data_IF_102334629399
#
_entry.id   IF_102334629399
#
_cell.length_a   1.000
_cell.length_b   1.000
_cell.length_c   1.000
_cell.angle_alpha   90.00
_cell.angle_beta   90.00
_cell.angle_gamma   90.00
#
_symmetry.space_group_name_H-M   'P 1'
#
loop_
_entity.id
_entity.type
_entity.pdbx_description
1 polymer ?
#
# COMPACT_ATOMS: atom_id res chain seq x y z
N UNK A 1 0.90 -7.63 15.41
CA UNK A 1 2.42 -7.70 14.91
C UNK A 1 3.09 -7.70 13.86
N UNK A 2 3.83 -7.81 14.07
CA UNK A 2 4.59 -7.12 12.41
C UNK A 2 5.80 -8.37 12.30
N UNK A 3 6.03 -8.24 10.24
CA UNK A 3 6.45 -9.48 9.95
C UNK A 3 7.64 -9.28 9.18
N UNK A 4 8.64 -9.74 8.78
CA UNK A 4 9.56 -9.39 7.84
C UNK A 4 9.13 -8.33 6.39
N UNK A 5 8.04 -8.98 5.80
CA UNK A 5 7.61 -8.71 4.59
C UNK A 5 7.24 -7.30 4.73
N UNK A 6 6.90 -6.75 5.81
CA UNK A 6 6.29 -5.63 6.41
C UNK A 6 7.39 -4.45 6.22
N UNK A 7 8.23 -4.83 6.99
CA UNK A 7 9.47 -4.28 7.80
C UNK A 7 10.61 -3.86 6.26
N UNK A 8 10.49 -4.97 5.09
CA UNK A 8 11.23 -5.03 3.92
C UNK A 8 10.52 -4.00 3.15
N UNK A 9 9.17 -3.84 3.02
CA UNK A 9 8.78 -2.34 2.15
C UNK A 9 8.83 -1.07 2.82
N UNK A 10 8.51 -1.35 4.35
CA UNK A 10 8.82 -0.04 4.99
C UNK A 10 10.31 0.59 4.89
N UNK A 11 11.47 -0.25 4.75
CA UNK A 11 13.08 -0.21 4.32
C UNK A 11 12.95 0.48 3.49
N UNK A 12 12.17 0.14 2.59
CA UNK A 12 12.56 0.62 0.71
C UNK A 12 11.02 2.37 0.92
N UNK A 13 11.31 2.89 1.83
CA UNK A 13 9.82 3.78 2.19
C UNK A 13 8.90 3.51 1.45
N UNK A 14 8.31 2.53 1.01
CA UNK A 14 7.13 1.60 0.80
C UNK A 14 6.50 0.75 1.63
N UNK A 15 5.14 0.10 1.33
CA UNK A 15 3.73 -0.65 2.55
C UNK A 15 3.80 -1.46 1.32
N UNK A 16 3.66 -2.57 2.35
CA UNK A 16 2.75 -3.71 1.55
C UNK A 16 1.69 -3.28 0.41
N UNK A 17 1.21 -3.90 -0.92
CA UNK A 17 0.28 -3.47 -1.74
C UNK A 17 -1.14 -3.46 -1.10
N UNK A 18 -1.87 -2.34 -1.29
CA UNK A 18 -3.23 -2.46 -1.08
C UNK A 18 -3.55 -2.59 -2.38
N UNK A 19 -4.95 -4.03 -2.40
CA UNK A 19 -4.89 -4.45 -3.76
C UNK A 19 -7.11 -3.89 -3.54
N UNK A 20 -6.87 -2.86 -4.17
CA UNK A 20 -8.53 -2.42 -4.05
C UNK A 20 -9.87 -3.09 -5.13
N UNK A 21 -9.13 -3.52 -5.86
CA UNK A 21 -10.17 -3.65 -7.46
C UNK A 21 -9.54 -4.69 -8.06
N UNK A 22 -10.31 -5.54 -8.79
CA UNK A 22 -10.20 -6.78 -10.04
C UNK A 22 -9.17 -6.72 -10.52
N UNK A 23 -8.97 -5.06 -11.05
CA UNK A 23 -8.36 -4.56 -12.26
C UNK A 23 -7.18 -4.32 -11.48
N UNK A 24 -6.74 -4.02 -10.42
CA UNK A 24 -5.26 -4.10 -9.62
C UNK A 24 -5.03 -5.57 -9.69
N UNK A 25 -5.59 -6.52 -9.03
CA UNK A 25 -5.52 -7.91 -9.06
C UNK A 25 -4.97 -8.29 -10.20
N UNK A 26 -5.48 -8.29 -11.14
CA UNK A 26 -5.23 -9.00 -12.52
C UNK A 26 -4.53 -8.55 -13.13
N UNK A 27 -3.62 -7.28 -13.12
CA UNK A 27 -2.46 -6.64 -13.41
C UNK A 27 -1.22 -7.10 -12.59
N UNK A 28 -1.31 -7.45 -10.73
CA UNK A 28 -0.80 -7.94 -9.78
C UNK A 28 -0.61 -9.76 -10.72
N UNK A 29 -1.44 -10.10 -11.14
CA UNK A 29 -1.42 -11.54 -10.90
C UNK A 29 -0.45 -12.11 -12.49
N UNK A 30 -0.11 -10.99 -13.29
CA UNK A 30 0.47 -10.65 -14.45
C UNK A 30 1.63 -10.66 -14.33
N UNK A 31 2.20 -10.17 -12.81
CA UNK A 31 3.65 -9.85 -13.07
C UNK A 31 4.30 -11.11 -12.93
N UNK A 32 5.69 -11.40 -13.30
CA UNK A 32 6.59 -12.53 -13.03
C UNK A 32 6.92 -12.93 -11.48
N UNK A 33 6.51 -11.70 -10.55
CA UNK A 33 6.58 -12.42 -9.18
C UNK A 33 5.36 -12.99 -8.71
N UNK A 34 4.56 -13.02 -9.44
CA UNK A 34 3.07 -13.39 -8.86
C UNK A 34 2.81 -14.76 -9.71
N UNK A 35 2.77 -14.97 -10.72
CA UNK A 35 3.00 -16.19 -11.94
C UNK A 35 3.05 -17.28 -11.29
N UNK A 36 2.25 -18.39 -11.12
CA UNK A 36 2.67 -19.75 -10.34
C UNK A 36 2.90 -18.84 -8.80
N UNK A 37 2.82 -18.57 -8.49
CA UNK A 37 3.53 -17.99 -6.67
C UNK A 37 2.68 -17.76 -5.94
N UNK A 38 2.90 -18.00 -4.85
CA UNK A 38 2.19 -16.77 -3.83
C UNK A 38 2.88 -15.74 -2.99
N UNK A 39 2.26 -14.54 -2.77
CA UNK A 39 2.90 -13.28 -2.86
C UNK A 39 1.80 -12.44 -1.82
N UNK A 40 2.48 -12.33 -0.35
CA UNK A 40 2.05 -11.15 0.54
C UNK A 40 1.88 -9.82 0.13
N UNK A 41 0.12 -9.62 0.22
CA UNK A 41 -0.22 -8.37 0.13
C UNK A 41 -0.69 -7.90 1.66
N UNK A 42 -0.72 -6.64 1.61
CA UNK A 42 -0.92 -5.36 2.45
C UNK A 42 -1.92 -5.56 4.02
N UNK A 43 -2.55 -6.87 3.74
CA UNK A 43 -3.83 -6.78 4.53
C UNK A 43 -3.71 -8.02 5.67
N UNK A 44 -4.63 -7.61 6.83
CA UNK A 44 -4.41 -8.46 8.03
C UNK A 44 -5.35 -8.54 8.95
N UNK A 45 -5.59 -9.07 9.97
CA UNK A 45 -6.80 -9.29 10.62
C UNK A 45 -6.26 -9.26 11.83
N UNK A 46 -4.39 -9.31 12.15
CA UNK A 46 -3.86 -9.85 13.65
C UNK A 46 -4.32 -8.71 14.75
N UNK A 47 -4.90 -8.02 14.52
CA UNK A 47 -5.23 -6.80 15.52
C UNK A 47 -6.46 -7.41 16.37
N UNK A 48 -7.70 -7.55 15.14
CA UNK A 48 -8.96 -8.01 16.01
C UNK A 48 -9.76 -8.96 14.78
N UNK A 49 -9.41 -10.44 15.43
CA UNK A 49 -9.69 -11.37 14.64
C UNK A 49 -11.70 -11.28 13.85
N UNK A 50 -11.18 -11.72 12.02
CA UNK A 50 -12.63 -11.65 12.11
C UNK A 50 -12.51 -10.35 11.54
N UNK A 51 -11.80 -9.51 11.51
CA UNK A 51 -11.67 -7.73 11.29
C UNK A 51 -10.19 -7.15 10.28
N UNK A 52 -10.22 -7.42 9.16
CA UNK A 52 -9.24 -7.57 8.36
C UNK A 52 -9.14 -5.95 7.90
N UNK A 53 -7.78 -5.11 8.11
CA UNK A 53 -7.41 -4.07 7.64
C UNK A 53 -6.43 -4.14 6.77
N UNK A 54 -5.75 -2.74 6.38
CA UNK A 54 -4.47 -2.51 5.64
C UNK A 54 -3.63 -2.25 6.48
N UNK A 55 -2.27 -2.55 6.77
CA UNK A 55 -1.22 -3.02 7.73
C UNK A 55 -0.35 -1.26 7.43
N UNK A 56 -0.89 -0.58 7.07
CA UNK A 56 -0.29 0.42 6.53
C UNK A 56 -0.95 2.18 7.09
N UNK A 57 -2.30 1.67 7.09
CA UNK A 57 -3.07 3.27 7.61
C UNK A 57 -4.27 2.53 8.61
N UNK A 58 -4.38 1.19 8.70
CA UNK A 58 -5.60 0.47 9.88
C UNK A 58 -7.24 1.08 9.01
N UNK A 59 -6.99 1.43 7.78
CA UNK A 59 -8.41 1.09 7.23
C UNK A 59 -8.88 -0.14 7.04
N UNK A 60 -10.01 0.01 7.09
CA UNK A 60 -10.73 -1.68 6.96
C UNK A 60 -10.54 -1.96 5.40
N UNK A 61 -10.30 -2.71 5.36
CA UNK A 61 -10.50 -3.59 3.66
C UNK A 61 -11.84 -3.99 3.27
N UNK A 62 -12.89 -2.89 3.12
CA UNK A 62 -14.56 -3.25 2.46
C UNK A 62 -14.02 -3.93 0.72
N UNK A 63 -12.99 -3.34 0.19
CA UNK A 63 -12.84 -3.38 -1.06
C UNK A 63 -12.35 -5.10 -1.07
N UNK A 64 -12.02 -5.81 -0.51
CA UNK A 64 -11.17 -7.34 -0.43
C UNK A 64 -12.12 -8.11 -0.02
N UNK A 65 -13.52 -7.47 0.04
CA UNK A 65 -15.12 -8.59 0.42
C UNK A 65 -15.10 -9.03 -0.69
N UNK A 66 -15.41 -8.20 -1.93
CA UNK A 66 -15.66 -9.22 -3.08
C UNK A 66 -14.35 -9.37 -3.94
N UNK A 67 -13.20 -9.51 -3.26
CA UNK A 67 -11.86 -10.32 -4.17
C UNK A 67 -11.21 -11.81 -3.62
N UNK A 68 -11.69 -12.10 -2.10
CA UNK A 68 -11.08 -12.86 -1.36
C UNK A 68 -12.17 -14.48 -2.87
N UNK A 69 -10.59 -15.90 -2.75
CA UNK A 69 -11.15 -16.54 -3.12
C UNK A 69 -12.37 -17.36 -2.01
N UNK A 70 -13.07 -18.16 -3.03
CA UNK A 70 -13.86 -19.01 -2.00
C UNK A 70 -13.40 -19.71 -1.12
N UNK A 71 -14.20 -19.40 -0.19
CA UNK A 71 -13.68 -20.37 1.21
C UNK A 71 -13.02 -19.33 2.15
N UNK A 72 -12.25 -18.23 1.78
CA UNK A 72 -11.68 -17.41 2.34
C UNK A 72 -12.54 -15.63 3.00
N UNK A 73 -12.20 -15.38 3.79
CA UNK A 73 -10.92 -15.90 4.85
C UNK A 73 -11.16 -17.26 5.53
N UNK A 74 -10.21 -18.31 5.49
CA UNK A 74 -10.39 -19.09 6.17
C UNK A 74 -10.78 -18.88 8.01
N UNK A 75 -11.69 -18.92 8.83
CA UNK A 75 -11.67 -19.09 10.33
C UNK A 75 -10.69 -19.06 10.83
N UNK A 76 -10.51 -18.79 12.18
CA UNK A 76 -9.34 -18.90 13.11
C UNK A 76 -7.80 -18.12 13.04
N UNK A 77 -7.37 -18.24 13.84
CA UNK A 77 -6.41 -17.43 14.78
C UNK A 77 -4.94 -17.69 14.15
N UNK A 78 -4.70 -18.02 13.21
CA UNK A 78 -3.65 -18.18 12.64
C UNK A 78 -3.22 -18.34 11.64
N UNK A 79 -4.29 -17.42 10.74
CA UNK A 79 -4.57 -17.58 9.33
C UNK A 79 -4.73 -16.05 9.12
N UNK A 80 -3.83 -15.09 9.46
CA UNK A 80 -4.34 -13.34 9.58
C UNK A 80 -3.65 -12.38 8.70
N UNK A 81 -3.08 -12.88 7.22
CA UNK A 81 -2.45 -12.44 7.03
C UNK A 81 -2.74 -12.94 5.02
N UNK A 82 -2.85 -11.46 4.38
CA UNK A 82 -3.52 -11.64 3.01
C UNK A 82 -2.48 -12.08 1.91
N UNK A 83 -2.54 -13.01 1.06
CA UNK A 83 -2.05 -13.09 -0.09
C UNK A 83 -2.87 -13.42 -1.30
N UNK A 84 -1.93 -13.11 -2.26
CA UNK A 84 -2.49 -14.05 -3.87
C UNK A 84 -2.05 -14.95 -3.63
N UNK A 85 -2.88 -16.30 -4.44
CA UNK A 85 -2.74 -18.02 -4.37
C UNK A 85 -3.39 -17.76 -5.54
N UNK A 86 -2.58 -18.23 -6.76
CA UNK A 86 -3.75 -18.90 -8.38
C UNK A 86 -4.99 -17.52 -8.30
N UNK A 87 -3.93 -16.61 -8.17
CA UNK A 87 -4.56 -15.51 -9.11
C UNK A 87 -5.95 -14.94 -8.25
N UNK A 88 -6.23 -15.32 -6.75
CA UNK A 88 -7.58 -14.69 -5.81
C UNK A 88 -6.49 -14.64 -4.80
N UNK A 89 -7.23 -13.59 -3.81
CA UNK A 89 -7.12 -13.26 -2.63
C UNK A 89 -7.16 -14.62 -1.62
N UNK A 90 -6.19 -14.88 -0.75
CA UNK A 90 -6.65 -15.97 0.24
C UNK A 90 -5.84 -15.49 2.00
N UNK A 91 -6.01 -15.74 2.74
CA UNK A 91 -5.39 -16.01 3.83
C UNK A 91 -4.71 -17.25 4.72
N UNK A 92 -3.40 -16.75 4.99
CA UNK A 92 -2.57 -17.62 5.23
C UNK A 92 -1.98 -17.34 6.81
N UNK A 93 -0.84 -18.20 6.99
CA UNK A 93 -0.05 -18.38 7.89
C UNK A 93 1.25 -16.90 7.86
N UNK A 94 0.97 -15.96 8.72
CA UNK A 94 1.60 -14.95 8.50
C UNK A 94 3.26 -15.41 8.65
N UNK A 95 3.90 -16.49 9.27
CA UNK A 95 5.18 -16.67 9.33
C UNK A 95 5.77 -17.45 7.79
N UNK A 96 4.68 -17.69 6.84
CA UNK A 96 5.44 -18.64 5.74
C UNK A 96 6.32 -17.72 4.62
N UNK A 97 7.66 -18.01 4.35
CA UNK A 97 8.16 -17.52 3.54
C UNK A 97 8.07 -18.01 2.27
N UNK A 98 7.37 -16.54 2.08
CA UNK A 98 7.03 -16.10 0.62
C UNK A 98 7.10 -15.07 -0.18
N UNK A 99 7.06 -14.82 -1.58
CA UNK A 99 7.21 -13.51 -1.69
C UNK A 99 6.09 -12.44 -1.46
N UNK A 100 6.42 -10.97 -1.38
CA UNK A 100 5.74 -10.03 -1.24
C UNK A 100 5.72 -8.98 -2.40
N UNK A 101 4.77 -8.32 -2.18
CA UNK A 101 4.69 -7.18 -3.22
C UNK A 101 4.52 -5.89 -2.29
N UNK A 102 5.87 -4.54 -2.39
CA UNK A 102 5.41 -3.41 -2.15
C UNK A 102 4.55 -2.50 -2.90
N UNK A 103 3.85 -1.36 -2.70
CA UNK A 103 4.09 -0.32 -3.10
C UNK A 103 4.73 1.02 -2.49
N UNK A 104 4.54 2.14 -3.65
CA UNK A 104 4.40 3.34 -3.03
C UNK A 104 3.95 3.82 -1.74
N UNK A 105 4.22 4.28 -0.61
CA UNK A 105 3.72 4.99 -0.02
C UNK A 105 2.45 6.24 -0.19
N UNK A 106 1.25 6.28 -0.22
CA UNK A 106 0.96 7.52 -0.51
C UNK A 106 0.93 8.51 0.70
N UNK A 107 1.54 9.30 0.72
CA UNK A 107 2.01 10.24 1.60
C UNK A 107 0.48 11.71 1.63
N UNK A 108 -0.58 10.90 1.05
CA UNK A 108 -1.80 12.03 0.97
C UNK A 108 -2.88 11.79 2.19
N UNK A 109 -2.64 10.74 2.93
CA UNK A 109 -3.67 9.92 3.86
C UNK A 109 -3.29 10.85 5.22
N UNK A 110 -2.56 11.40 5.26
CA UNK A 110 -2.19 12.38 6.76
C UNK A 110 -1.83 13.52 6.45
N UNK A 111 -2.83 13.98 5.62
CA UNK A 111 -2.95 15.59 5.92
C UNK A 111 -4.11 16.34 6.43
N UNK A 112 -3.63 16.32 8.06
CA UNK A 112 -4.23 17.19 8.40
C UNK A 112 -4.07 19.06 7.68
N UNK A 113 -5.02 19.79 8.08
CA UNK A 113 -4.79 20.72 7.41
C UNK A 113 -3.23 21.60 7.59
N UNK A 114 -2.17 21.22 7.08
CA UNK A 114 -1.24 22.22 6.50
C UNK A 114 -1.22 23.21 6.12
N UNK A 115 -2.24 25.11 6.41
CA UNK A 115 -2.17 25.66 6.05
C UNK A 115 -0.83 26.09 5.67
N UNK A 116 -0.78 25.89 4.12
CA UNK A 116 0.44 26.48 4.05
C UNK A 116 0.37 27.72 2.99
N UNK A 117 0.45 28.85 4.03
CA UNK A 117 0.89 29.87 3.33
C UNK A 117 2.02 29.65 2.96
N UNK A 118 2.33 30.22 1.57
CA UNK A 118 3.71 30.66 1.04
C UNK A 118 3.83 31.99 1.08
N UNK A 119 4.63 32.42 1.68
CA UNK A 119 5.07 33.87 1.88
C UNK A 119 6.54 33.58 1.28
N UNK A 120 6.76 33.42 -0.12
CA UNK A 120 8.43 33.81 -0.38
C UNK A 120 8.47 35.32 -0.41
N UNK A 121 8.94 35.79 1.20
CA UNK A 121 9.61 37.23 1.03
C UNK A 121 10.88 37.14 1.27
N UNK A 122 11.52 36.91 0.52
CA UNK A 122 12.91 37.40 0.62
C UNK A 122 13.86 38.00 -1.00
N UNK A 123 14.49 39.20 -1.09
CA UNK A 123 14.31 40.80 -1.50
C UNK A 123 14.92 40.92 -2.56
N UNK A 124 14.79 42.08 -3.31
CA UNK A 124 15.40 43.09 -4.58
C UNK A 124 16.68 42.37 -4.67
N UNK A 125 16.99 42.75 -6.03
CA UNK A 125 17.68 43.47 -6.99
C UNK A 125 17.64 43.89 -8.08
N UNK A 126 17.33 45.13 -7.79
CA UNK A 126 17.10 46.20 -8.96
C UNK A 126 18.51 46.45 -9.50
N UNK A 127 18.27 46.89 -11.14
CA UNK A 127 19.34 47.91 -11.95
C UNK A 127 19.52 46.98 -12.57
N UNK A 128 19.91 47.47 -14.28
CA UNK A 128 20.15 48.27 -15.21
C UNK A 128 19.77 48.42 -16.48
N UNK A 129 19.14 50.12 -16.98
CA UNK A 129 18.98 50.52 -18.45
C UNK A 129 19.85 50.16 -19.24
N UNK A 130 19.65 50.24 -20.60
CA UNK A 130 19.00 51.33 -21.38
C UNK A 130 18.95 50.68 -22.67
N UNK A 131 18.36 51.35 -23.86
CA UNK A 131 18.35 52.71 -24.41
C UNK A 131 17.29 52.10 -25.55
N UNK A 132 16.62 53.74 -26.31
CA UNK A 132 16.32 54.09 -27.40
C UNK A 132 16.91 53.83 -28.86
N UNK A 133 16.64 53.82 -30.24
CA UNK A 133 16.61 54.94 -30.62
C UNK A 133 15.51 53.98 -32.24
N UNK A 134 15.33 54.10 -32.89
CA UNK A 134 14.19 55.56 -33.81
C UNK A 134 12.66 55.79 -34.29
#
# INVERSE_FOLDING_TARGET
KIYPHQIACESKGGVLAKVTSQTQLNRITALPIAIGKEVWIGASDNKNEGTWVWEDDGTITSELKTLWADGNPMEGTDYNCAQIRNSQISNWLCKAQISFLCMEKDLTTTQDPVISTSTQNDPATTNTAASTTD
#
